data_IF_292111850230
#
_entry.id   IF_292111850230
#
_cell.length_a   1.000
_cell.length_b   1.000
_cell.length_c   1.000
_cell.angle_alpha   90.00
_cell.angle_beta   90.00
_cell.angle_gamma   90.00
#
_symmetry.space_group_name_H-M   'P 1'
#
loop_
_entity.id
_entity.type
_entity.pdbx_description
1 polymer ?
#
# COMPACT_ATOMS: atom_id res chain seq x y z
N UNK A 1 24.64 11.22 -6.73
CA UNK A 1 23.85 10.46 -6.49
C UNK A 1 22.25 11.19 -6.75
N UNK A 2 21.73 11.05 -7.59
CA UNK A 2 20.37 11.54 -7.75
C UNK A 2 19.38 11.09 -7.47
N UNK A 3 18.74 12.28 -6.44
CA UNK A 3 16.65 12.02 -6.16
C UNK A 3 16.00 12.21 -7.26
N UNK A 4 15.41 10.83 -7.25
CA UNK A 4 14.39 10.75 -8.18
C UNK A 4 13.31 10.74 -7.39
N UNK A 5 11.92 11.34 -7.70
CA UNK A 5 10.80 11.78 -6.93
C UNK A 5 9.90 11.21 -7.95
N UNK A 6 8.93 10.10 -7.83
CA UNK A 6 7.41 9.67 -8.25
C UNK A 6 6.43 9.99 -7.45
N UNK A 7 5.66 10.45 -7.78
CA UNK A 7 3.84 10.74 -7.45
C UNK A 7 2.78 8.95 -7.06
N UNK A 8 2.99 8.61 -6.66
CA UNK A 8 1.99 7.17 -6.24
C UNK A 8 0.76 7.75 -7.16
N UNK A 9 0.29 6.29 -7.83
CA UNK A 9 -0.62 6.64 -9.10
C UNK A 9 -1.26 5.10 -9.57
N UNK A 10 -1.21 4.13 -8.36
CA UNK A 10 -2.49 3.39 -8.28
C UNK A 10 -1.40 2.36 -8.85
N UNK A 11 -0.24 2.34 -8.14
CA UNK A 11 0.83 0.94 -8.53
C UNK A 11 1.40 1.47 -9.63
N UNK A 12 1.19 1.99 -10.33
CA UNK A 12 1.94 2.18 -11.77
C UNK A 12 3.38 2.91 -11.82
N UNK A 13 4.00 3.47 -10.85
CA UNK A 13 4.98 3.97 -10.43
C UNK A 13 6.01 2.76 -10.17
N UNK A 14 5.54 1.45 -9.51
CA UNK A 14 6.51 0.66 -8.88
C UNK A 14 6.86 0.09 -9.92
N UNK A 15 6.97 -0.50 -10.90
CA UNK A 15 8.19 -0.90 -12.42
C UNK A 15 9.08 0.20 -12.70
N UNK A 16 8.94 1.14 -12.55
CA UNK A 16 9.39 2.76 -12.82
C UNK A 16 10.32 2.59 -11.51
N UNK A 17 10.05 2.49 -10.52
CA UNK A 17 10.74 2.87 -9.24
C UNK A 17 11.92 1.46 -9.17
N UNK A 18 11.59 0.38 -9.26
CA UNK A 18 12.17 -0.95 -9.50
C UNK A 18 13.08 -0.87 -10.53
N UNK A 19 13.25 -0.21 -12.07
CA UNK A 19 13.89 -0.09 -12.71
C UNK A 19 15.02 1.34 -12.19
N UNK A 20 14.64 2.24 -11.96
CA UNK A 20 15.30 3.31 -11.41
C UNK A 20 16.15 3.23 -10.28
N UNK A 21 15.99 2.22 -9.47
CA UNK A 21 16.65 1.68 -8.04
C UNK A 21 17.57 1.04 -8.83
N UNK A 22 17.19 0.19 -9.38
CA UNK A 22 18.19 -0.99 -10.11
C UNK A 22 19.32 0.18 -10.40
N UNK A 23 19.06 1.00 -11.43
CA UNK A 23 20.02 1.74 -11.79
C UNK A 23 20.56 2.90 -11.31
N UNK A 24 21.09 2.60 -9.88
CA UNK A 24 21.87 2.99 -8.88
C UNK A 24 21.13 4.73 -8.38
N UNK A 25 19.58 4.89 -9.03
CA UNK A 25 19.03 6.09 -8.47
C UNK A 25 18.33 5.82 -6.97
N UNK A 26 18.33 7.10 -6.14
CA UNK A 26 17.85 7.37 -4.66
C UNK A 26 16.44 7.65 -5.64
N UNK A 27 15.71 6.93 -5.06
CA UNK A 27 14.10 7.12 -5.52
C UNK A 27 13.57 7.64 -4.51
N UNK A 28 12.28 7.94 -4.69
CA UNK A 28 11.34 8.57 -3.19
C UNK A 28 9.85 8.39 -4.07
N UNK A 29 8.96 7.94 -3.73
CA UNK A 29 7.68 7.45 -3.75
C UNK A 29 6.84 8.57 -3.27
N UNK A 30 6.65 9.50 -3.64
CA UNK A 30 5.96 10.73 -2.83
C UNK A 30 4.49 10.67 -2.28
N UNK A 31 3.74 10.71 -1.52
CA UNK A 31 2.39 10.87 -1.40
C UNK A 31 1.79 11.98 -2.09
N UNK A 32 1.07 11.37 -3.16
CA UNK A 32 -0.27 12.50 -3.93
C UNK A 32 -1.07 12.89 -3.23
N UNK A 33 -0.86 13.39 -1.65
CA UNK A 33 -1.46 14.47 -1.05
C UNK A 33 -0.41 15.76 -1.07
N UNK A 34 0.22 15.39 -0.30
CA UNK A 34 2.09 15.71 -0.59
C UNK A 34 2.11 16.67 -0.93
N UNK A 35 2.24 16.11 -2.11
CA UNK A 35 2.32 16.88 -3.92
C UNK A 35 1.57 17.70 -4.05
N UNK A 36 0.35 17.42 -3.90
CA UNK A 36 -1.03 17.94 -4.31
C UNK A 36 -1.06 19.52 -3.03
N UNK A 37 -0.60 19.42 -1.97
CA UNK A 37 -0.61 20.13 -1.07
C UNK A 37 0.34 21.00 -1.18
N UNK A 38 1.84 20.33 -1.84
CA UNK A 38 2.84 21.72 -2.25
C UNK A 38 2.72 22.35 -3.62
N UNK A 39 2.19 21.47 -4.34
CA UNK A 39 1.77 22.30 -5.76
C UNK A 39 0.59 23.03 -5.56
N UNK A 40 -0.32 23.49 -4.64
CA UNK A 40 -1.34 24.35 -3.97
C UNK A 40 -0.75 25.98 -3.47
N UNK A 41 0.76 25.42 -2.55
CA UNK A 41 1.48 26.48 -2.35
C UNK A 41 2.05 27.49 -3.04
N UNK A 42 2.46 26.69 -4.27
CA UNK A 42 3.57 27.50 -5.61
C UNK A 42 2.09 28.27 -6.58
N UNK A 43 0.73 27.17 -7.29
CA UNK A 43 0.49 27.76 -7.86
C UNK A 43 -1.10 27.18 -8.52
N UNK A 44 -2.21 27.57 -8.42
CA UNK A 44 -3.56 27.40 -8.87
C UNK A 44 -3.96 26.66 -9.71
N UNK A 45 -3.25 26.71 -11.04
CA UNK A 45 -3.33 26.61 -12.49
C UNK A 45 -2.33 25.12 -12.83
N UNK A 46 -3.34 23.95 -12.90
CA UNK A 46 -2.92 22.49 -13.23
C UNK A 46 -2.36 21.97 -14.86
N UNK A 47 -0.90 22.41 -15.15
CA UNK A 47 -0.94 21.95 -16.60
C UNK A 47 0.28 20.45 -16.00
N UNK A 48 0.35 19.47 -16.86
CA UNK A 48 1.29 18.77 -16.89
C UNK A 48 2.76 19.11 -17.15
N UNK A 49 3.43 20.24 -17.78
CA UNK A 49 4.51 20.80 -17.47
C UNK A 49 4.73 21.33 -16.27
N UNK A 50 3.80 22.34 -15.56
CA UNK A 50 3.84 23.11 -14.17
C UNK A 50 4.01 21.74 -13.35
N UNK A 51 3.39 20.52 -13.29
CA UNK A 51 2.98 19.50 -12.63
C UNK A 51 4.88 18.85 -12.21
N UNK A 52 5.21 18.89 -13.32
CA UNK A 52 6.55 17.99 -13.49
C UNK A 52 7.82 19.05 -12.88
N UNK A 53 7.34 20.15 -12.66
CA UNK A 53 8.89 21.22 -12.25
C UNK A 53 7.81 21.46 -10.85
N UNK A 54 6.70 21.18 -10.53
CA UNK A 54 6.13 20.94 -9.10
C UNK A 54 7.05 20.06 -8.03
N UNK A 55 7.51 18.93 -9.12
CA UNK A 55 7.76 17.40 -8.84
C UNK A 55 9.20 17.30 -8.65
N UNK A 56 10.13 17.93 -9.19
CA UNK A 56 11.60 18.84 -9.21
C UNK A 56 11.84 19.20 -8.27
N UNK A 57 10.51 20.90 -7.81
CA UNK A 57 11.36 21.68 -6.57
C UNK A 57 10.90 20.41 -5.33
N UNK A 58 10.20 20.17 -5.55
CA UNK A 58 9.47 19.24 -4.33
C UNK A 58 11.33 17.91 -3.89
N UNK A 59 11.60 17.72 -4.83
CA UNK A 59 12.79 16.73 -4.82
C UNK A 59 13.88 17.22 -4.33
N UNK A 60 14.37 18.86 -4.93
CA UNK A 60 14.98 19.71 -4.26
C UNK A 60 15.16 19.79 -2.57
N UNK A 61 13.79 19.99 -2.49
CA UNK A 61 13.32 20.45 -0.83
C UNK A 61 13.24 19.11 -0.05
N UNK A 62 13.49 18.03 -1.16
CA UNK A 62 13.61 16.60 -0.25
C UNK A 62 15.48 16.31 0.33
N UNK A 63 16.14 17.22 -0.93
CA UNK A 63 16.95 16.79 -1.22
C UNK A 63 18.11 17.57 0.20
N UNK A 64 17.50 18.42 0.48
CA UNK A 64 17.99 19.44 1.29
C UNK A 64 17.46 19.38 2.82
N UNK A 65 16.46 17.99 3.09
CA UNK A 65 15.92 17.36 4.15
C UNK A 65 17.41 16.52 5.18
N UNK A 66 17.91 16.79 6.18
CA UNK A 66 18.62 15.11 6.90
C UNK A 66 17.94 14.06 6.68
N UNK A 67 16.66 14.24 6.91
CA UNK A 67 15.53 12.64 6.86
C UNK A 67 15.62 12.07 5.38
N UNK A 68 15.95 12.33 4.66
CA UNK A 68 15.63 12.30 3.11
C UNK A 68 16.22 10.28 3.08
N UNK A 69 16.94 10.07 4.06
CA UNK A 69 17.54 8.50 3.77
C UNK A 69 16.38 7.43 4.10
N UNK A 70 15.62 8.14 4.85
CA UNK A 70 14.18 7.17 5.68
C UNK A 70 13.21 7.23 4.67
N UNK A 71 12.82 7.88 3.41
CA UNK A 71 12.01 8.01 2.62
C UNK A 71 12.91 7.51 1.44
N UNK A 72 13.25 6.93 0.78
CA UNK A 72 13.88 6.41 0.14
C UNK A 72 13.19 5.29 -0.28
N UNK A 73 12.91 4.56 -1.44
CA UNK A 73 12.12 3.25 -1.85
C UNK A 73 13.18 2.20 -1.53
N UNK A 74 12.55 1.37 -1.06
CA UNK A 74 13.65 -0.09 -0.87
C UNK A 74 12.54 -0.85 -1.74
N UNK A 75 12.97 -1.57 -2.80
CA UNK A 75 12.11 -2.30 -3.48
C UNK A 75 12.00 -3.86 -2.30
N UNK A 76 10.94 -4.32 -2.77
CA UNK A 76 10.99 -5.96 -2.02
C UNK A 76 11.37 -7.10 -2.64
N UNK A 77 12.20 -7.09 -1.40
CA UNK A 77 12.85 -8.53 -1.90
C UNK A 77 11.97 -9.72 -2.95
N UNK A 78 12.45 -10.82 -3.63
CA UNK A 78 11.43 -11.61 -4.43
C UNK A 78 10.82 -12.67 -3.82
N UNK A 79 11.15 -12.69 -2.72
CA UNK A 79 9.94 -13.89 -1.86
C UNK A 79 8.91 -12.60 -0.71
N UNK A 80 9.27 -11.55 -0.78
CA UNK A 80 8.27 -10.46 -0.08
C UNK A 80 7.31 -10.39 -1.83
N UNK A 81 7.84 -9.94 -2.79
CA UNK A 81 7.19 -9.73 -4.04
C UNK A 81 6.21 -10.96 -4.37
N UNK A 82 6.38 -12.17 -4.25
CA UNK A 82 5.36 -13.67 -4.04
C UNK A 82 4.27 -13.28 -3.28
N UNK A 83 5.37 -13.13 -2.26
CA UNK A 83 4.62 -13.10 -0.82
C UNK A 83 3.08 -12.59 -0.76
N UNK A 84 3.22 -11.21 -1.27
CA UNK A 84 2.29 -10.03 -1.87
C UNK A 84 1.47 -10.30 -3.03
N UNK A 85 1.88 -10.90 -3.94
CA UNK A 85 0.88 -11.76 -5.11
C UNK A 85 -0.07 -12.42 -4.48
N UNK A 86 0.43 -13.79 -3.59
CA UNK A 86 -0.45 -15.17 -3.30
C UNK A 86 -0.97 -14.20 -2.48
N UNK A 87 -0.99 -13.47 -0.97
CA UNK A 87 -1.94 -12.81 -0.33
C UNK A 87 -2.95 -11.94 -1.39
N UNK A 88 -2.51 -11.18 -1.81
CA UNK A 88 -3.18 -10.41 -2.91
C UNK A 88 -4.65 -11.05 -3.35
N UNK A 89 -4.14 -12.28 -4.20
CA UNK A 89 -4.68 -13.46 -5.11
C UNK A 89 -5.91 -13.83 -4.01
N UNK A 90 -5.17 -14.52 -2.77
CA UNK A 90 -6.20 -14.64 -2.02
C UNK A 90 -7.13 -14.14 -1.24
N UNK A 91 -7.25 -12.82 -1.26
CA UNK A 91 -8.49 -11.60 -0.82
C UNK A 91 -9.05 -11.33 -1.58
N UNK A 92 -8.79 -11.30 -3.32
CA UNK A 92 -10.08 -11.49 -4.21
C UNK A 92 -10.82 -12.45 -4.71
N UNK A 93 -9.74 -13.43 -4.02
CA UNK A 93 -11.08 -14.78 -4.38
C UNK A 93 -11.67 -14.84 -3.28
N UNK A 94 -11.24 -14.32 -1.80
CA UNK A 94 -11.96 -14.39 -0.71
C UNK A 94 -13.32 -13.34 -0.28
N UNK A 95 -12.89 -12.27 -1.43
CA UNK A 95 -13.84 -11.34 -1.83
C UNK A 95 -15.16 -12.09 -2.79
N UNK A 96 -14.74 -12.45 -4.01
CA UNK A 96 -15.78 -13.11 -4.94
C UNK A 96 -16.55 -13.96 -4.63
N UNK A 97 -15.87 -14.57 -3.36
CA UNK A 97 -16.83 -15.59 -2.63
C UNK A 97 -18.05 -14.86 -1.78
N UNK A 98 -17.41 -14.03 -0.93
CA UNK A 98 -18.23 -13.49 -0.13
C UNK A 98 -19.93 -12.93 -0.89
N UNK A 99 -19.12 -11.85 -2.34
CA UNK A 99 -19.62 -11.73 -3.40
C UNK A 99 -21.43 -12.79 -3.71
N UNK A 100 -20.74 -13.76 -3.68
CA UNK A 100 -21.39 -15.26 -4.46
C UNK A 100 -22.17 -15.81 -3.25
N UNK A 101 -22.00 -15.86 -1.62
CA UNK A 101 -22.57 -16.50 -0.53
C UNK A 101 -24.05 -15.18 -0.46
N UNK A 102 -23.80 -13.92 -0.76
CA UNK A 102 -24.58 -12.92 -0.34
C UNK A 102 -25.68 -13.35 -1.95
N UNK A 103 -24.64 -13.34 -3.01
CA UNK A 103 -26.08 -13.45 -4.30
C UNK A 103 -26.96 -15.19 -3.74
N UNK A 104 -26.50 -15.94 -3.29
CA UNK A 104 -27.37 -16.87 -3.11
C UNK A 104 -28.75 -16.87 -2.21
N UNK A 105 -28.07 -16.07 -1.18
CA UNK A 105 -29.92 -15.75 -0.90
C UNK A 105 -30.79 -15.06 -1.54
N UNK A 106 -30.60 -14.48 -2.46
CA UNK A 106 -31.40 -13.75 -3.54
C UNK A 106 -31.95 -14.20 -4.94
N UNK A 107 -30.51 -15.42 -5.56
CA UNK A 107 -30.97 -16.26 -6.43
C UNK A 107 -31.87 -16.59 -6.70
N UNK A 108 -32.55 -17.06 -8.12
CA UNK A 108 -33.60 -17.31 -8.23
C UNK A 108 -32.77 -18.94 -8.63
N UNK A 109 -34.53 -19.79 -7.60
CA UNK A 109 -33.80 -21.81 -8.28
C UNK A 109 -33.44 -22.24 -8.88
N UNK A 110 -33.62 -21.63 -10.56
CA UNK A 110 -32.87 -22.16 -11.55
C UNK A 110 -31.50 -21.74 -12.01
N UNK A 111 -30.69 -21.37 -10.72
CA UNK A 111 -29.32 -20.43 -10.92
C UNK A 111 -28.82 -20.59 -9.61
N UNK A 112 -29.67 -21.61 -8.27
CA UNK A 112 -28.93 -21.46 -7.23
C UNK A 112 -27.77 -22.80 -7.19
N UNK A 113 -27.74 -23.85 -7.72
CA UNK A 113 -26.69 -24.70 -8.04
C UNK A 113 -25.73 -23.82 -8.95
N UNK A 114 -25.89 -23.51 -9.99
CA UNK A 114 -24.44 -22.71 -10.75
C UNK A 114 -23.97 -21.19 -9.56
N UNK A 115 -24.32 -21.24 -8.37
CA UNK A 115 -23.70 -20.04 -7.61
C UNK A 115 -23.44 -21.10 -6.80
N UNK A 116 -23.48 -22.01 -5.68
CA UNK A 116 -23.32 -22.99 -5.28
C UNK A 116 -21.78 -23.73 -5.49
N UNK A 117 -22.39 -24.68 -6.79
CA UNK A 117 -20.96 -24.45 -7.64
C UNK A 117 -19.77 -23.73 -7.83
N UNK A 118 -19.88 -22.52 -7.72
CA UNK A 118 -19.16 -21.49 -7.81
C UNK A 118 -18.28 -21.10 -6.15
N UNK A 119 -19.05 -20.98 -5.63
CA UNK A 119 -18.62 -20.81 -4.11
C UNK A 119 -17.92 -22.24 -3.65
N UNK A 120 -18.20 -23.34 -3.84
CA UNK A 120 -17.19 -24.93 -4.08
C UNK A 120 -15.86 -24.21 -4.22
N UNK A 121 -15.93 -23.80 -5.87
CA UNK A 121 -14.69 -23.45 -6.80
C UNK A 121 -14.11 -22.20 -5.92
N UNK A 122 -14.04 -21.50 -5.71
CA UNK A 122 -13.82 -20.34 -5.10
C UNK A 122 -12.99 -20.34 -3.67
N UNK A 123 -13.86 -21.72 -3.01
CA UNK A 123 -13.20 -22.07 -1.43
C UNK A 123 -12.42 -23.04 -1.71
N UNK A 124 -12.42 -24.33 -2.56
CA UNK A 124 -11.28 -24.62 -2.90
C UNK A 124 -9.79 -24.31 -3.33
N UNK A 125 -10.16 -22.89 -4.22
CA UNK A 125 -8.88 -22.00 -4.65
C UNK A 125 -8.36 -21.13 -3.70
N UNK A 126 -8.89 -20.71 -2.67
CA UNK A 126 -8.40 -20.45 -1.14
C UNK A 126 -8.08 -21.17 -0.57
N UNK A 127 -8.36 -22.45 -0.23
CA UNK A 127 -7.49 -23.46 0.58
C UNK A 127 -6.06 -23.85 -0.47
N UNK A 128 -6.08 -23.87 -1.18
CA UNK A 128 -5.23 -24.36 -2.22
C UNK A 128 -4.11 -22.89 -2.06
N UNK A 129 -4.72 -21.51 -2.22
CA UNK A 129 -4.02 -20.79 -1.89
C UNK A 129 -3.34 -19.95 -0.68
N UNK A 130 -4.02 -20.50 0.27
CA UNK A 130 -3.73 -20.99 1.58
C UNK A 130 -2.25 -21.25 1.35
N UNK A 131 -2.44 -22.89 1.50
CA UNK A 131 -1.38 -23.92 1.37
C UNK A 131 -0.32 -23.54 0.52
N UNK A 132 0.18 -22.50 -0.72
CA UNK A 132 0.78 -22.38 -0.92
C UNK A 132 1.43 -21.17 -0.14
N UNK A 133 0.84 -20.36 0.64
CA UNK A 133 1.52 -18.96 1.14
C UNK A 133 2.15 -19.76 2.54
N UNK A 134 1.31 -20.73 3.43
CA UNK A 134 1.87 -21.36 4.42
C UNK A 134 3.49 -21.83 3.73
N UNK A 135 3.47 -22.29 2.55
CA UNK A 135 4.78 -22.89 2.02
C UNK A 135 5.34 -21.83 2.19
N UNK A 136 5.48 -20.98 1.00
CA UNK A 136 6.24 -19.78 0.94
C UNK A 136 6.55 -19.09 2.56
N UNK A 137 5.85 -18.86 2.97
CA UNK A 137 6.15 -18.14 4.82
C UNK A 137 7.54 -18.81 5.23
N UNK A 138 8.08 -20.16 4.91
CA UNK A 138 9.04 -20.97 5.12
C UNK A 138 10.66 -19.97 4.88
N UNK A 139 10.08 -19.20 4.09
CA UNK A 139 11.31 -18.66 3.73
C UNK A 139 11.34 -17.23 4.73
N UNK A 140 10.95 -17.09 5.45
CA UNK A 140 10.47 -15.91 6.74
C UNK A 140 10.56 -16.16 8.05
N UNK A 141 11.20 -17.76 8.10
CA UNK A 141 11.09 -18.54 9.51
C UNK A 141 11.33 -17.28 10.92
N UNK A 142 12.35 -16.70 11.15
CA UNK A 142 13.05 -16.23 12.23
C UNK A 142 12.01 -14.73 12.63
N UNK A 143 11.40 -14.08 11.15
CA UNK A 143 10.59 -13.30 11.79
C UNK A 143 8.95 -14.01 11.63
N UNK A 144 8.87 -15.13 11.30
CA UNK A 144 7.06 -15.71 12.31
C UNK A 144 7.50 -16.31 13.44
N UNK A 145 8.92 -16.43 13.42
CA UNK A 145 8.70 -16.61 15.39
C UNK A 145 8.57 -15.58 15.86
N UNK A 146 8.66 -14.41 16.01
CA UNK A 146 8.22 -13.49 16.31
C UNK A 146 7.19 -12.85 16.98
N UNK A 147 5.89 -13.22 15.57
CA UNK A 147 4.85 -13.68 15.81
C UNK A 147 4.19 -14.63 16.26
N UNK A 148 4.34 -15.78 16.61
CA UNK A 148 4.29 -16.71 17.37
C UNK A 148 3.57 -16.39 18.42
N UNK A 149 4.75 -16.22 19.46
CA UNK A 149 4.73 -15.41 20.27
C UNK A 149 3.19 -14.14 21.17
N UNK A 150 2.90 -14.06 20.11
CA UNK A 150 1.44 -13.06 20.20
C UNK A 150 -0.06 -13.86 19.75
N UNK A 151 -0.35 -13.90 21.00
CA UNK A 151 -1.99 -14.85 21.02
C UNK A 151 -2.89 -14.28 20.22
N UNK A 152 -3.47 -14.85 19.31
CA UNK A 152 -4.62 -14.70 18.46
C UNK A 152 -4.10 -14.44 16.83
N UNK A 153 -2.66 -14.34 16.64
CA UNK A 153 -2.43 -14.22 15.02
C UNK A 153 -2.34 -15.48 14.57
N UNK A 154 -3.08 -15.86 13.58
CA UNK A 154 -3.14 -17.16 12.73
C UNK A 154 -2.17 -16.77 11.51
N UNK A 155 -2.26 -17.58 10.84
CA UNK A 155 -1.11 -17.76 9.78
C UNK A 155 -0.99 -16.51 8.55
N UNK A 156 -2.57 -16.83 8.26
CA UNK A 156 -3.13 -16.08 7.08
C UNK A 156 -2.88 -13.95 7.73
N UNK A 157 -2.94 -13.92 8.86
CA UNK A 157 -3.09 -12.61 9.60
C UNK A 157 -1.41 -12.44 9.22
N UNK A 158 -0.16 -13.33 9.87
CA UNK A 158 1.21 -13.17 9.58
C UNK A 158 1.27 -12.73 7.97
N UNK A 159 0.98 -13.67 7.03
CA UNK A 159 1.13 -13.02 6.13
C UNK A 159 0.94 -12.28 4.93
N UNK A 160 -0.42 -11.10 5.62
CA UNK A 160 -0.81 -10.15 5.54
C UNK A 160 -0.52 -9.01 6.06
N UNK A 161 0.49 -9.22 7.52
CA UNK A 161 1.53 -8.02 7.80
C UNK A 161 2.44 -8.13 7.14
N UNK A 162 3.33 -9.07 6.77
CA UNK A 162 4.36 -9.41 6.24
C UNK A 162 4.76 -8.91 4.84
N UNK A 163 3.39 -9.11 4.25
CA UNK A 163 3.24 -8.76 2.64
C UNK A 163 2.88 -6.83 2.85
N UNK A 164 2.01 -6.82 3.65
CA UNK A 164 1.53 -5.32 3.49
C UNK A 164 1.89 -4.23 4.26
N UNK A 165 2.92 -4.70 4.72
CA UNK A 165 3.65 -3.95 6.16
C UNK A 165 5.11 -3.83 6.26
N UNK A 166 5.63 -4.75 5.27
CA UNK A 166 7.13 -5.00 4.85
C UNK A 166 8.22 -4.09 6.47
N UNK A 167 7.63 -2.98 6.26
CA UNK A 167 8.40 -1.98 7.22
C UNK A 167 8.51 -2.50 8.85
N UNK A 168 7.36 -3.28 9.28
CA UNK A 168 7.08 -4.38 11.20
C UNK A 168 8.96 -4.56 10.99
N UNK A 169 8.98 -4.04 12.50
CA UNK A 169 10.46 -4.26 12.86
C UNK A 169 11.81 -2.95 12.07
N UNK A 170 11.62 -2.04 11.16
CA UNK A 170 11.96 -1.37 11.00
C UNK A 170 11.62 0.34 11.73
N UNK A 171 10.21 0.49 11.59
CA UNK A 171 9.25 1.49 12.23
C UNK A 171 8.96 1.57 13.59
N UNK A 172 9.17 2.35 13.90
CA UNK A 172 8.33 2.77 15.52
C UNK A 172 6.64 2.16 15.59
N UNK A 173 5.99 1.41 16.47
CA UNK A 173 4.81 1.24 16.50
C UNK A 173 3.86 2.84 16.58
N UNK A 174 4.44 4.13 16.33
CA UNK A 174 3.73 5.17 15.92
C UNK A 174 3.84 5.16 14.61
N UNK A 175 4.94 5.25 14.17
CA UNK A 175 4.97 5.15 12.44
C UNK A 175 4.05 4.34 11.63
N UNK A 176 4.00 2.53 12.48
CA UNK A 176 3.34 1.99 11.77
C UNK A 176 1.89 2.44 11.61
N UNK A 177 1.17 2.67 12.84
CA UNK A 177 0.08 3.51 13.09
C UNK A 177 -0.33 4.42 12.60
N UNK A 178 0.52 5.39 11.98
CA UNK A 178 0.42 6.59 11.15
C UNK A 178 0.24 5.73 9.42
N UNK A 179 1.18 4.63 9.49
CA UNK A 179 1.24 4.54 7.77
C UNK A 179 -0.04 3.70 7.77
N UNK A 180 -0.89 2.63 8.81
CA UNK A 180 -1.88 2.25 8.27
C UNK A 180 -2.55 2.40 8.39
N UNK A 181 -3.01 3.97 9.57
CA UNK A 181 -4.08 5.01 9.08
C UNK A 181 -4.84 4.91 10.20
N UNK A 182 -4.36 4.27 11.28
CA UNK A 182 -5.49 3.80 12.62
C UNK A 182 -4.62 5.13 13.47
N UNK A 183 -3.82 5.40 13.69
CA UNK A 183 -3.12 7.01 14.40
C UNK A 183 -3.65 8.51 14.28
N UNK A 184 -4.89 8.56 15.46
CA UNK A 184 -5.77 10.19 15.07
C UNK A 184 -4.21 10.78 14.74
N UNK A 185 -3.96 11.87 14.22
CA UNK A 185 -2.89 13.18 14.02
C UNK A 185 -4.28 14.27 14.46
N UNK A 186 -3.12 14.96 15.22
CA UNK A 186 -3.23 16.73 15.66
C UNK A 186 -4.39 17.24 14.86
N UNK A 187 -5.25 17.60 15.44
CA UNK A 187 -5.44 18.87 14.64
C UNK A 187 -5.53 20.15 15.62
N UNK A 188 -5.09 21.18 15.88
CA UNK A 188 -4.79 22.10 16.83
C UNK A 188 -4.11 23.35 15.56
N UNK A 189 -5.09 24.53 16.09
CA UNK A 189 -4.34 25.82 15.67
C UNK A 189 -4.39 27.17 16.83
N UNK A 190 -3.76 27.61 17.21
CA UNK A 190 -3.58 28.33 18.45
C UNK A 190 -4.18 27.72 20.05
N UNK A 191 -4.93 27.85 20.36
CA UNK A 191 -5.45 27.18 21.66
C UNK A 191 -6.77 26.29 21.66
N UNK A 192 -6.77 26.20 19.79
CA UNK A 192 -8.45 25.58 19.25
C UNK A 192 -7.55 24.29 19.23
N UNK A 193 -8.32 22.91 19.87
CA UNK A 193 -7.84 21.60 19.80
C UNK A 193 -9.58 21.36 19.02
N UNK A 194 -9.36 20.38 17.74
CA UNK A 194 -10.32 20.03 17.19
C UNK A 194 -10.27 18.10 17.18
N UNK A 195 -11.39 17.59 17.01
CA UNK A 195 -11.50 15.99 17.15
C UNK A 195 -10.77 15.34 15.86
N UNK A 196 -9.90 14.92 16.47
CA UNK A 196 -8.80 13.75 15.73
C UNK A 196 -9.38 12.84 15.27
N UNK A 197 -9.56 12.15 13.77
CA UNK A 197 -10.32 10.72 13.81
C UNK A 197 -9.25 9.88 13.14
N UNK A 198 -9.47 8.53 13.40
CA UNK A 198 -9.05 7.70 12.24
C UNK A 198 -9.12 7.63 11.17
N UNK A 199 -8.15 7.59 10.42
CA UNK A 199 -8.69 7.57 8.82
C UNK A 199 -9.18 6.42 8.58
N UNK A 200 -9.30 5.33 8.91
CA UNK A 200 -10.03 4.14 9.34
C UNK A 200 -11.41 4.27 8.96
N UNK A 201 -11.36 4.59 10.41
CA UNK A 201 -12.69 4.38 11.08
C UNK A 201 -13.58 5.76 10.67
N UNK A 202 -13.13 6.04 9.45
CA UNK A 202 -14.04 7.45 8.58
C UNK A 202 -14.65 7.18 7.57
N UNK A 203 -15.95 6.99 7.55
CA UNK A 203 -16.70 6.47 5.87
C UNK A 203 -15.93 7.07 4.77
N UNK A 204 -15.38 6.16 4.30
CA UNK A 204 -14.70 6.41 2.74
C UNK A 204 -15.60 7.50 1.92
N UNK A 205 -15.16 8.61 1.68
CA UNK A 205 -15.47 9.13 0.38
C UNK A 205 -13.91 8.73 -0.60
N UNK A 206 -14.35 8.62 -1.74
CA UNK A 206 -13.48 7.87 -2.62
C UNK A 206 -12.60 8.33 -3.09
N UNK A 207 -11.15 7.94 -3.71
CA UNK A 207 -10.27 8.72 -4.35
C UNK A 207 -10.02 7.79 -5.34
N UNK A 208 -10.68 7.70 -6.77
CA UNK A 208 -9.82 7.57 -7.76
C UNK A 208 -9.63 8.86 -8.59
N UNK A 209 -8.46 8.94 -8.87
CA UNK A 209 -8.42 9.32 -10.72
C UNK A 209 -6.90 9.18 -10.83
N UNK A 210 -6.70 8.58 -12.02
CA UNK A 210 -5.05 8.15 -12.67
C UNK A 210 -4.72 9.09 -13.37
N UNK A 211 -3.32 9.53 -13.85
CA UNK A 211 -2.44 10.01 -14.27
C UNK A 211 -0.92 9.61 -13.61
N UNK A 212 -0.20 9.08 -14.43
CA UNK A 212 1.54 8.91 -13.77
C UNK A 212 2.42 10.05 -14.70
N UNK A 213 3.14 11.01 -12.88
CA UNK A 213 3.92 11.81 -13.41
C UNK A 213 5.46 11.59 -13.23
N UNK A 214 5.95 11.53 -14.11
CA UNK A 214 7.40 10.90 -13.69
C UNK A 214 8.39 12.38 -13.85
N UNK A 215 9.24 13.13 -13.31
CA UNK A 215 10.74 13.57 -13.61
C UNK A 215 11.61 13.16 -13.44
N UNK A 216 12.59 13.41 -14.12
CA UNK A 216 13.90 13.09 -13.59
C UNK A 216 14.72 14.03 -14.19
N UNK A 217 15.90 14.17 -13.34
CA UNK A 217 16.65 15.24 -12.88
C UNK A 217 18.52 14.93 -13.08
N UNK A 218 18.91 15.67 -13.93
CA UNK A 218 20.89 15.37 -14.15
C UNK A 218 21.28 16.74 -13.25
N UNK A 219 22.59 16.77 -12.74
CA UNK A 219 23.15 17.69 -12.50
C UNK A 219 23.99 18.02 -13.78
#
# INVERSE_FOLDING_TARGET
MDLIVLESTGGLELPLAKALHRAGFRVVIANPRQTNQFAMSQSLAKTDNKDAKMLAFYAQMLAMRDNVAQQLYIPPTPEQEQLETLVSRCNQLVEMRSAEKNRLEQVHSTQRLSVEQHIDYLSLRIDELDSEIEQHLKHFDDTIKKFKDIKGLGTQTIAVLMSMLPELGQYTHKQIASLVGVAPHPKESGNTKWKSRCLICTPKVGLNNQLIKVQIFYD
#
